data_IF_805142620158
#
_entry.id   IF_805142620158
#
_cell.length_a   1.000
_cell.length_b   1.000
_cell.length_c   1.000
_cell.angle_alpha   90.00
_cell.angle_beta   90.00
_cell.angle_gamma   90.00
#
_symmetry.space_group_name_H-M   'P 1'
#
loop_
_entity.id
_entity.type
_entity.pdbx_description
1 polymer ?
#
# COMPACT_ATOMS: atom_id res chain seq x y z
N UNK A 1 0.82 -7.62 11.71
CA UNK A 1 0.21 -6.60 11.14
C UNK A 1 1.01 -5.03 11.69
N UNK A 2 0.58 -5.17 13.02
CA UNK A 2 0.65 -3.71 13.11
C UNK A 2 2.03 -3.44 13.16
N UNK A 3 3.11 -3.83 13.35
CA UNK A 3 4.49 -3.68 12.97
C UNK A 3 4.86 -2.92 11.85
N UNK A 4 3.93 -4.09 11.15
CA UNK A 4 4.10 -3.46 9.18
C UNK A 4 3.72 -1.94 9.25
N UNK A 5 1.86 -1.40 10.11
CA UNK A 5 1.50 -0.35 9.77
C UNK A 5 2.77 1.07 10.59
N UNK A 6 2.85 0.48 11.55
CA UNK A 6 3.68 1.82 11.83
C UNK A 6 5.31 1.69 11.21
N UNK A 7 5.82 0.95 10.50
CA UNK A 7 6.95 0.82 9.82
C UNK A 7 6.89 1.80 8.52
N UNK A 8 5.86 1.22 7.82
CA UNK A 8 5.19 2.61 6.84
C UNK A 8 4.66 3.74 7.29
N UNK A 9 4.08 3.59 8.52
CA UNK A 9 3.77 5.46 8.46
C UNK A 9 5.67 5.84 8.79
N UNK A 10 6.00 5.51 9.32
CA UNK A 10 7.73 6.05 9.66
C UNK A 10 8.29 6.15 7.93
N UNK A 11 8.34 5.20 7.20
CA UNK A 11 8.89 5.62 5.92
C UNK A 11 8.46 6.88 5.45
N UNK A 12 7.08 6.41 5.24
CA UNK A 12 5.86 8.17 4.99
C UNK A 12 6.09 9.53 5.10
N UNK A 13 6.40 9.17 6.49
CA UNK A 13 7.28 10.90 7.06
C UNK A 13 8.88 10.84 6.43
N UNK A 14 9.26 9.94 6.29
CA UNK A 14 10.97 10.34 5.44
C UNK A 14 10.68 10.52 4.49
N UNK A 15 9.56 10.02 3.56
CA UNK A 15 9.13 10.68 2.03
C UNK A 15 8.73 11.82 1.95
N UNK A 16 8.08 12.25 3.22
CA UNK A 16 7.53 13.46 2.33
C UNK A 16 8.71 14.65 3.60
N UNK A 17 9.67 14.32 4.17
CA UNK A 17 10.78 15.01 4.34
C UNK A 17 11.77 15.45 3.45
N UNK A 18 12.00 14.18 2.41
CA UNK A 18 12.26 14.48 0.91
C UNK A 18 11.52 15.22 -0.15
N UNK A 19 10.58 15.41 0.34
CA UNK A 19 9.70 15.94 -0.61
C UNK A 19 10.26 17.11 -1.84
N UNK A 20 11.40 17.00 -1.92
CA UNK A 20 12.15 17.88 -2.79
C UNK A 20 12.43 16.93 -3.94
N UNK A 21 12.96 16.05 -3.60
CA UNK A 21 14.10 15.21 -4.31
C UNK A 21 12.86 14.01 -5.25
N UNK A 22 12.91 14.13 -6.50
CA UNK A 22 12.36 13.38 -7.64
C UNK A 22 11.91 11.70 -6.99
N UNK A 23 10.40 11.81 -6.91
CA UNK A 23 9.32 10.19 -6.35
C UNK A 23 9.81 9.04 -7.03
N UNK A 24 10.45 9.02 -8.38
CA UNK A 24 10.97 7.77 -8.60
C UNK A 24 12.86 7.67 -8.47
N UNK A 25 13.39 8.91 -7.87
CA UNK A 25 15.12 8.53 -7.01
C UNK A 25 14.02 8.10 -5.74
N UNK A 26 13.24 8.18 -5.09
CA UNK A 26 13.20 8.07 -3.58
C UNK A 26 13.05 6.73 -3.73
N UNK A 27 11.91 6.05 -5.09
CA UNK A 27 11.64 4.95 -5.28
C UNK A 27 12.69 3.67 -4.94
N UNK A 28 13.79 4.56 -6.10
CA UNK A 28 15.58 3.56 -6.30
C UNK A 28 15.98 3.31 -5.13
N UNK A 29 16.06 4.39 -4.36
CA UNK A 29 16.81 4.16 -3.28
C UNK A 29 15.85 3.22 -2.47
N UNK A 30 14.93 3.54 -2.04
CA UNK A 30 14.35 2.64 -1.34
C UNK A 30 14.55 1.55 -1.63
N UNK A 31 14.03 0.79 -3.17
CA UNK A 31 14.38 -0.55 -3.64
C UNK A 31 15.62 -0.77 -3.88
N UNK A 32 16.60 0.02 -3.52
CA UNK A 32 18.20 -0.59 -3.23
C UNK A 32 18.07 -1.30 -2.01
N UNK A 33 18.00 -0.06 -0.84
CA UNK A 33 17.92 -0.79 0.36
C UNK A 33 17.24 -2.17 0.75
N UNK A 34 16.37 -2.13 -0.17
CA UNK A 34 15.61 -3.13 0.12
C UNK A 34 15.46 -4.36 -0.35
N UNK A 35 16.47 -4.19 -1.50
CA UNK A 35 17.16 -5.34 -2.37
C UNK A 35 18.22 -6.14 -1.57
N UNK A 36 19.15 -5.41 -0.92
CA UNK A 36 19.83 -6.02 0.10
C UNK A 36 19.65 -6.77 0.93
N UNK A 37 18.34 -5.98 2.04
CA UNK A 37 17.62 -7.01 2.99
C UNK A 37 17.39 -8.14 2.76
N UNK A 38 16.38 -8.42 0.98
CA UNK A 38 16.11 -9.31 1.01
C UNK A 38 16.83 -10.35 0.44
N UNK A 39 18.17 -10.23 -0.24
CA UNK A 39 19.21 -10.87 -0.23
C UNK A 39 19.54 -11.45 1.09
N UNK A 40 20.28 -10.48 1.74
CA UNK A 40 20.65 -11.29 3.09
C UNK A 40 19.69 -12.33 3.95
N UNK A 41 17.95 -12.02 3.46
CA UNK A 41 17.12 -12.53 4.29
C UNK A 41 17.16 -14.08 3.62
N UNK A 42 17.02 -14.09 2.71
CA UNK A 42 16.87 -15.35 1.31
C UNK A 42 18.25 -16.22 1.82
N UNK A 43 19.69 -15.87 1.98
CA UNK A 43 20.85 -16.38 2.25
C UNK A 43 20.34 -17.14 3.62
N UNK A 44 20.09 -16.09 4.56
CA UNK A 44 19.73 -16.62 5.82
C UNK A 44 18.28 -17.58 5.83
N UNK A 45 17.78 -17.84 5.22
CA UNK A 45 16.29 -18.50 5.44
C UNK A 45 16.30 -20.07 4.07
N UNK A 46 17.80 -19.71 3.21
CA UNK A 46 18.13 -20.88 2.34
C UNK A 46 17.13 -21.45 1.02
N UNK A 47 16.12 -19.84 0.49
CA UNK A 47 15.38 -19.77 -0.30
C UNK A 47 15.72 -18.92 -1.09
N UNK A 48 15.09 -20.04 -2.45
CA UNK A 48 15.61 -19.54 -3.88
C UNK A 48 15.23 -17.89 -4.22
N UNK A 49 15.93 -17.80 -4.50
CA UNK A 49 15.91 -15.97 -5.19
C UNK A 49 15.04 -15.95 -6.31
N UNK A 50 14.99 -17.07 -7.34
CA UNK A 50 14.05 -17.03 -8.50
C UNK A 50 13.02 -17.11 -8.62
N UNK A 51 12.42 -17.66 -7.35
CA UNK A 51 11.20 -18.13 -8.01
C UNK A 51 10.71 -19.31 -8.89
N UNK A 52 9.47 -19.83 -8.80
CA UNK A 52 8.87 -20.56 -9.85
C UNK A 52 8.18 -20.04 -10.67
N UNK A 53 7.08 -19.12 -10.07
CA UNK A 53 5.99 -18.30 -11.53
C UNK A 53 6.90 -16.87 -11.22
N UNK A 54 7.77 -17.13 -12.49
CA UNK A 54 8.02 -15.24 -12.82
C UNK A 54 6.86 -14.43 -13.44
N UNK A 55 6.10 -14.51 -14.20
CA UNK A 55 5.42 -14.02 -14.48
C UNK A 55 4.40 -13.21 -13.74
N UNK A 56 4.15 -14.03 -12.84
CA UNK A 56 2.88 -13.25 -11.66
C UNK A 56 3.97 -12.44 -10.97
N UNK A 57 5.81 -12.95 -10.76
CA UNK A 57 6.18 -12.25 -10.17
C UNK A 57 6.43 -10.39 -10.37
N UNK A 58 7.00 -10.85 -11.44
CA UNK A 58 7.31 -9.56 -12.69
C UNK A 58 5.87 -9.00 -12.57
N UNK A 59 4.55 -9.56 -12.94
CA UNK A 59 3.48 -8.61 -12.92
C UNK A 59 3.51 -7.85 -11.31
N UNK A 60 3.51 -8.35 -10.37
CA UNK A 60 3.33 -8.01 -8.61
C UNK A 60 4.76 -6.74 -9.06
N UNK A 61 5.58 -7.01 -9.23
CA UNK A 61 6.64 -5.93 -9.13
C UNK A 61 6.01 -4.50 -10.07
N UNK A 62 5.73 -4.82 -11.33
CA UNK A 62 5.18 -3.64 -12.24
C UNK A 62 4.39 -2.94 -11.28
N UNK A 63 3.08 -3.26 -11.04
CA UNK A 63 1.92 -2.93 -10.45
C UNK A 63 2.19 -2.82 -9.04
N UNK A 64 3.24 -3.15 -8.30
CA UNK A 64 3.90 -2.98 -7.53
C UNK A 64 4.72 -1.43 -7.21
N UNK A 65 5.77 -1.28 -8.41
CA UNK A 65 6.11 -0.50 -8.33
C UNK A 65 5.70 1.40 -9.05
N UNK A 66 4.61 0.44 -9.93
CA UNK A 66 3.47 1.77 -10.26
C UNK A 66 2.69 2.36 -9.08
N UNK A 67 2.00 1.48 -8.47
CA UNK A 67 1.05 1.85 -7.41
C UNK A 67 2.68 2.83 -6.26
N UNK A 68 3.26 2.54 -5.78
CA UNK A 68 4.47 2.92 -4.84
C UNK A 68 4.89 4.58 -5.73
N UNK A 69 5.47 4.67 -6.73
CA UNK A 69 5.67 5.91 -7.18
C UNK A 69 4.28 6.64 -7.25
N UNK A 70 3.35 6.22 -7.55
CA UNK A 70 2.00 6.80 -7.57
C UNK A 70 1.29 7.67 -6.08
N UNK A 71 1.73 6.87 -4.92
CA UNK A 71 1.45 6.81 -3.80
C UNK A 71 2.67 7.99 -3.34
N UNK A 72 3.52 7.68 -3.63
CA UNK A 72 5.18 8.83 -3.57
C UNK A 72 4.56 10.06 -3.80
N UNK A 73 3.90 10.24 -5.27
CA UNK A 73 3.87 11.34 -5.98
C UNK A 73 2.72 11.84 -4.75
N UNK A 74 2.01 11.71 -4.64
CA UNK A 74 0.43 11.96 -3.63
C UNK A 74 1.25 12.24 -2.40
N UNK A 75 1.93 11.24 -1.75
CA UNK A 75 2.29 11.87 -0.64
C UNK A 75 3.39 13.34 -0.08
N UNK A 76 3.97 13.41 -1.43
CA UNK A 76 4.82 14.50 -1.28
C UNK A 76 3.62 15.96 -1.57
N UNK A 77 2.38 15.40 -1.78
CA UNK A 77 1.78 16.97 -2.69
C UNK A 77 0.53 16.81 -2.29
N UNK A 78 0.19 16.47 -0.86
CA UNK A 78 -0.82 16.50 -0.50
C UNK A 78 -0.98 16.15 1.38
N UNK A 79 -1.51 16.13 2.13
CA UNK A 79 -1.35 16.33 3.47
C UNK A 79 -1.71 14.43 3.90
N UNK A 80 -0.11 14.54 4.59
CA UNK A 80 0.32 12.65 4.88
C UNK A 80 -1.21 11.95 5.28
N UNK A 81 -2.35 12.60 5.91
CA UNK A 81 -3.48 11.76 6.49
C UNK A 81 -4.27 11.15 4.91
N UNK A 82 -4.69 12.47 4.70
CA UNK A 82 -5.04 12.25 3.48
C UNK A 82 -4.69 11.34 2.16
N UNK A 83 -3.84 11.76 1.47
CA UNK A 83 -2.84 10.41 1.46
C UNK A 83 -2.34 9.09 1.65
N UNK A 84 -2.60 8.90 3.13
CA UNK A 84 -3.19 7.51 3.46
C UNK A 84 -4.22 7.06 3.97
N UNK A 85 -5.24 7.97 3.47
CA UNK A 85 -7.30 7.91 3.38
C UNK A 85 -7.17 7.20 2.40
N UNK A 86 -7.04 7.95 1.26
CA UNK A 86 -6.59 7.48 0.09
C UNK A 86 -6.55 5.86 -0.20
N UNK A 87 -5.25 5.70 0.22
CA UNK A 87 -4.76 4.53 0.05
C UNK A 87 -5.47 3.01 0.29
N UNK A 88 -6.27 3.69 1.27
CA UNK A 88 -6.99 2.74 2.01
C UNK A 88 -8.13 2.39 0.67
N UNK A 89 -8.53 2.63 -0.02
CA UNK A 89 -9.18 1.95 -1.18
C UNK A 89 -9.20 0.85 -1.51
N UNK A 90 -7.30 0.80 -1.48
CA UNK A 90 -7.02 -0.47 -1.75
C UNK A 90 -7.10 -1.86 -1.67
N UNK A 91 -8.01 -2.56 -0.16
CA UNK A 91 -8.84 -3.54 -0.40
C UNK A 91 -10.41 -3.43 -1.18
N UNK A 92 -10.79 -1.93 -1.23
CA UNK A 92 -12.13 -2.25 -2.16
C UNK A 92 -11.49 -2.47 -3.53
N UNK A 93 -10.33 -2.51 -4.40
CA UNK A 93 -10.00 -2.96 -5.57
C UNK A 93 -9.48 -3.96 -5.72
N UNK A 94 -9.02 -4.43 -4.52
CA UNK A 94 -8.58 -5.85 -4.02
C UNK A 94 -9.65 -7.17 -4.41
N UNK A 95 -10.74 -6.44 -3.68
CA UNK A 95 -12.03 -7.33 -4.17
C UNK A 95 -12.57 -6.99 -4.94
N UNK A 96 -12.63 -6.37 -5.81
CA UNK A 96 -13.25 -5.81 -7.40
C UNK A 96 -12.83 -6.55 -8.47
N UNK A 97 -10.97 -6.84 -8.38
CA UNK A 97 -10.15 -7.37 -9.28
C UNK A 97 -10.00 -9.05 -8.79
N UNK A 98 -10.43 -9.43 -7.83
CA UNK A 98 -10.69 -11.08 -7.32
C UNK A 98 -11.84 -11.20 -8.05
N UNK A 99 -12.87 -10.34 -8.55
CA UNK A 99 -14.28 -11.02 -9.17
C UNK A 99 -13.64 -11.56 -10.25
N UNK A 100 -12.94 -11.13 -10.98
CA UNK A 100 -12.58 -11.10 -12.65
C UNK A 100 -11.20 -11.79 -12.54
N UNK A 101 -10.35 -12.29 -11.40
CA UNK A 101 -9.50 -13.13 -11.48
C UNK A 101 -9.36 -14.78 -10.31
N UNK A 102 -10.26 -14.57 -9.63
CA UNK A 102 -10.35 -15.70 -9.10
C UNK A 102 -11.86 -16.17 -8.77
N UNK A 103 -12.73 -15.13 -9.66
CA UNK A 103 -14.06 -15.36 -9.90
C UNK A 103 -15.25 -15.18 -8.75
N UNK A 104 -14.66 -14.98 -7.94
CA UNK A 104 -15.33 -14.32 -6.51
C UNK A 104 -16.59 -13.81 -6.73
N UNK A 105 -17.54 -13.38 -6.11
CA UNK A 105 -18.91 -12.71 -6.22
C UNK A 105 -18.77 -11.96 -5.12
N UNK A 106 -19.61 -10.43 -5.81
CA UNK A 106 -19.27 -9.40 -4.55
C UNK A 106 -20.98 -9.47 -4.14
N UNK A 107 -21.58 -9.33 -3.20
CA UNK A 107 -22.71 -9.40 -2.62
C UNK A 107 -23.32 -7.63 -2.83
N UNK A 108 -24.81 -7.66 -2.84
CA UNK A 108 -25.24 -6.05 -3.45
C UNK A 108 -24.76 -5.31 -1.93
N UNK A 109 -24.80 -5.67 -1.34
CA UNK A 109 -24.65 -4.70 0.66
C UNK A 109 -23.02 -4.19 0.21
N UNK A 110 -22.18 -4.98 -0.17
CA UNK A 110 -20.63 -4.39 -0.13
C UNK A 110 -20.83 -2.97 -0.98
N UNK A 111 -21.34 -3.28 -2.31
CA UNK A 111 -21.64 -2.10 -3.36
C UNK A 111 -21.88 -0.90 -2.34
N UNK A 112 -23.03 -0.67 -1.39
CA UNK A 112 -22.97 0.17 -0.62
C UNK A 112 -22.13 0.76 0.24
N UNK A 113 -21.03 0.25 0.82
CA UNK A 113 -20.05 0.25 1.66
C UNK A 113 -18.95 0.88 0.49
N UNK A 114 -18.76 0.29 -0.43
CA UNK A 114 -18.02 0.67 -1.23
C UNK A 114 -18.61 2.08 -1.76
N UNK A 115 -19.39 2.54 -1.98
CA UNK A 115 -20.35 3.71 -2.15
C UNK A 115 -20.13 4.61 -0.85
N UNK A 116 -20.14 4.61 0.07
CA UNK A 116 -19.51 5.18 1.20
C UNK A 116 -18.02 6.00 1.40
N UNK A 117 -17.14 4.39 1.08
CA UNK A 117 -15.77 4.62 1.45
C UNK A 117 -15.63 5.81 0.05
N UNK A 118 -15.85 5.97 -0.88
CA UNK A 118 -15.88 6.70 -2.54
C UNK A 118 -16.55 7.66 -1.81
N UNK A 119 -17.62 7.60 -1.73
CA UNK A 119 -18.17 9.65 -1.36
C UNK A 119 -17.18 10.63 0.25
N UNK A 120 -16.30 9.40 1.31
CA UNK A 120 -15.37 9.46 2.06
C UNK A 120 -14.62 10.32 1.03
N UNK A 121 -14.05 10.30 0.26
CA UNK A 121 -12.82 10.50 -0.61
C UNK A 121 -12.98 12.12 -0.96
N UNK A 122 -13.94 12.15 -1.74
CA UNK A 122 -14.91 13.20 -2.37
C UNK A 122 -15.31 14.01 -1.37
N UNK A 123 -15.40 13.66 -0.05
CA UNK A 123 -15.36 14.73 1.23
C UNK A 123 -13.98 15.26 1.80
N UNK A 124 -12.86 14.52 1.45
CA UNK A 124 -11.95 14.90 2.10
C UNK A 124 -11.08 15.57 0.90
N UNK A 125 -11.14 15.63 -0.44
CA UNK A 125 -11.30 16.61 -1.94
C UNK A 125 -12.03 17.96 -1.92
N UNK A 126 -13.16 18.12 -1.37
CA UNK A 126 -14.26 19.16 -1.11
C UNK A 126 -13.80 20.02 -0.10
N UNK A 127 -13.29 19.73 0.98
CA UNK A 127 -13.28 20.34 2.48
C UNK A 127 -11.60 20.29 2.72
N UNK A 128 -11.16 19.78 2.18
CA UNK A 128 -9.62 20.19 1.98
C UNK A 128 -8.70 20.75 1.03
N UNK A 129 -8.71 21.80 0.98
CA UNK A 129 -8.04 22.55 -0.48
C UNK A 129 -6.58 22.16 -0.53
N UNK A 130 -6.21 21.88 0.07
CA UNK A 130 -4.82 20.95 -0.35
C UNK A 130 -4.89 19.62 -0.99
N UNK A 131 -5.92 19.06 -0.95
CA UNK A 131 -6.07 17.91 -1.97
C UNK A 131 -6.50 18.30 -3.15
N UNK A 132 -5.92 18.52 -4.38
CA UNK A 132 -6.00 18.54 -5.56
C UNK A 132 -7.31 17.46 -6.38
N UNK A 133 -8.41 17.72 -7.07
CA UNK A 133 -8.53 16.59 -7.54
C UNK A 133 -7.38 15.89 -8.31
N UNK A 134 -6.49 16.13 -9.14
CA UNK A 134 -5.35 15.80 -9.88
C UNK A 134 -4.71 14.72 -8.74
N UNK A 135 -4.40 15.22 -7.82
CA UNK A 135 -3.60 14.26 -6.51
C UNK A 135 -4.83 13.23 -5.87
N UNK A 136 -5.97 13.51 -6.07
CA UNK A 136 -6.68 12.88 -5.43
C UNK A 136 -6.97 10.98 -6.49
N UNK A 137 -7.13 11.57 -8.00
CA UNK A 137 -7.07 10.52 -9.10
C UNK A 137 -6.04 10.21 -9.10
N UNK A 138 -4.40 10.44 -9.03
CA UNK A 138 -2.70 9.58 -8.60
C UNK A 138 -3.27 8.64 -7.86
N UNK A 139 -3.74 9.44 -6.57
CA UNK A 139 -3.81 8.57 -5.13
C UNK A 139 -4.87 7.08 -5.80
N UNK A 140 -5.98 7.13 -6.04
CA UNK A 140 -7.40 6.14 -6.22
C UNK A 140 -6.44 5.49 -7.15
N UNK A 141 -5.42 5.88 -8.36
CA UNK A 141 -5.06 5.29 -9.14
C UNK A 141 -3.65 4.39 -8.58
N UNK A 142 -3.05 4.97 -7.77
CA UNK A 142 -2.03 3.51 -7.33
C UNK A 142 -3.00 2.79 -5.92
N UNK A 143 -3.93 3.07 -5.61
CA UNK A 143 -5.33 2.05 -4.48
C UNK A 143 -5.33 1.13 -5.57
N UNK A 144 -5.92 0.88 -7.03
CA UNK A 144 -5.94 0.23 -7.96
C UNK A 144 -4.82 -0.30 -8.34
N UNK A 145 -4.07 -0.34 -8.47
CA UNK A 145 -2.35 -0.64 -8.53
C UNK A 145 -2.19 -1.64 -7.04
N UNK A 146 -2.12 -1.52 -6.27
CA UNK A 146 -2.16 -1.92 -5.09
C UNK A 146 -3.13 -3.44 -4.98
N UNK A 147 -4.48 -2.84 -5.39
CA UNK A 147 -5.29 -3.91 -5.26
C UNK A 147 -4.65 -5.20 -6.14
N UNK A 148 -4.48 -4.85 -7.70
CA UNK A 148 -4.11 -6.05 -8.39
C UNK A 148 -2.62 -6.22 -7.95
N UNK A 149 -1.66 -5.73 -6.88
CA UNK A 149 -0.44 -6.32 -6.93
C UNK A 149 -0.53 -7.03 -5.09
N UNK A 150 -2.11 -6.75 -4.30
CA UNK A 150 -2.18 -7.91 -3.53
C UNK A 150 -2.48 -8.95 -4.03
N UNK A 151 -3.58 -9.38 -5.11
CA UNK A 151 -4.44 -10.24 -5.63
C UNK A 151 -2.92 -11.18 -5.99
N UNK A 152 -1.76 -10.92 -7.05
CA UNK A 152 -0.82 -11.52 -7.04
C UNK A 152 -0.03 -11.90 -6.12
N UNK A 153 0.11 -11.06 -4.97
CA UNK A 153 0.98 -11.91 -3.95
C UNK A 153 0.18 -13.01 -3.49
N UNK A 154 -1.49 -12.78 -3.20
CA UNK A 154 -2.50 -13.71 -2.85
C UNK A 154 -1.94 -14.99 -3.68
N UNK A 155 -1.95 -14.95 -4.92
CA UNK A 155 -1.95 -16.05 -5.49
C UNK A 155 -0.82 -16.83 -6.10
N UNK A 156 0.21 -16.20 -5.13
CA UNK A 156 1.51 -16.74 -5.19
C UNK A 156 2.26 -17.42 -4.00
N UNK A 157 0.96 -17.23 -2.85
CA UNK A 157 1.21 -18.12 -1.40
C UNK A 157 1.53 -18.96 -1.24
N UNK A 158 1.10 -20.58 -1.97
CA UNK A 158 1.48 -21.68 -1.60
C UNK A 158 2.22 -21.72 -2.80
N UNK A 159 2.95 -21.42 -3.69
CA UNK A 159 4.30 -21.08 -4.33
C UNK A 159 5.54 -20.77 -4.38
N UNK A 160 5.43 -19.98 -3.67
CA UNK A 160 6.80 -18.40 -3.62
C UNK A 160 7.31 -18.35 -1.94
N UNK A 161 8.59 -18.45 -1.68
CA UNK A 161 8.33 -17.50 -0.20
C UNK A 161 8.00 -16.02 -0.52
N UNK A 162 7.73 -15.89 0.89
CA UNK A 162 7.50 -14.20 0.63
C UNK A 162 8.82 -13.02 0.81
N UNK A 163 9.91 -13.77 1.21
CA UNK A 163 10.96 -12.84 0.81
C UNK A 163 11.23 -12.82 -1.09
N UNK A 164 11.01 -14.04 -1.11
CA UNK A 164 10.75 -14.06 -3.09
C UNK A 164 10.27 -13.07 -3.72
N UNK A 165 8.52 -12.82 -3.08
CA UNK A 165 7.94 -12.09 -3.87
C UNK A 165 8.42 -10.31 -3.53
N UNK A 166 8.69 -10.15 -2.32
CA UNK A 166 9.07 -9.10 -1.91
C UNK A 166 10.23 -8.75 -2.82
N UNK A 167 11.51 -9.44 -2.93
CA UNK A 167 13.01 -9.12 -3.93
C UNK A 167 12.44 -8.79 -5.54
N UNK A 168 11.37 -9.79 -5.82
CA UNK A 168 11.03 -9.56 -7.10
C UNK A 168 10.63 -7.91 -6.94
N UNK A 169 9.31 -7.47 -6.54
CA UNK A 169 9.07 -6.21 -6.63
C UNK A 169 10.53 -5.02 -6.44
N UNK A 170 11.11 -4.88 -5.57
CA UNK A 170 12.24 -4.18 -5.27
C UNK A 170 13.51 -4.47 -6.97
N UNK A 171 13.58 -5.80 -7.24
CA UNK A 171 13.91 -5.09 -8.63
C UNK A 171 13.47 -4.76 -9.31
N UNK A 172 12.34 -4.78 -9.22
CA UNK A 172 11.40 -4.10 -10.91
C UNK A 172 11.18 -2.67 -10.39
N UNK A 173 11.20 -2.54 -9.06
CA UNK A 173 11.40 -0.94 -8.35
C UNK A 173 12.66 -0.57 -8.47
N UNK A 174 14.06 -0.85 -8.70
CA UNK A 174 15.30 -0.40 -8.39
C UNK A 174 15.73 -0.32 -10.28
N UNK A 175 15.22 -0.84 -10.95
CA UNK A 175 15.42 -0.89 -12.47
C UNK A 175 14.26 0.18 -12.84
N UNK A 176 13.08 0.60 -12.79
CA UNK A 176 12.43 0.84 -13.36
C UNK A 176 12.95 2.52 -12.33
N UNK A 177 13.12 2.94 -11.38
CA UNK A 177 13.71 4.01 -10.46
C UNK A 177 14.80 4.56 -11.06
N UNK A 178 15.89 3.64 -11.54
CA UNK A 178 16.99 3.60 -12.05
C UNK A 178 16.98 4.47 -13.51
N UNK A 179 16.35 3.70 -14.47
CA UNK A 179 15.92 4.86 -15.58
C UNK A 179 15.43 6.37 -15.43
N UNK A 180 14.10 6.09 -14.77
CA UNK A 180 13.88 7.38 -14.53
C UNK A 180 14.64 8.48 -14.40
N UNK A 181 15.29 8.03 -13.06
CA UNK A 181 16.28 9.21 -12.22
C UNK A 181 17.81 9.39 -12.92
N UNK A 182 17.79 8.57 -13.99
CA UNK A 182 18.63 9.18 -15.02
C UNK A 182 18.25 10.41 -16.18
N UNK A 183 17.08 10.79 -16.09
CA UNK A 183 16.29 12.04 -16.87
C UNK A 183 16.15 12.78 -15.38
N UNK A 184 15.72 12.84 -14.33
CA UNK A 184 15.73 14.08 -13.23
C UNK A 184 16.08 13.65 -12.11
N UNK A 185 17.36 13.46 -12.43
CA UNK A 185 18.73 13.14 -11.21
C UNK A 185 18.44 14.74 -10.51
N UNK A 186 18.59 14.44 -8.55
CA UNK A 186 18.49 15.77 -7.82
C UNK A 186 19.73 14.93 -6.86
N UNK A 187 20.73 15.46 -6.52
CA UNK A 187 21.93 15.50 -5.82
C UNK A 187 21.15 15.55 -4.38
N UNK A 188 21.42 14.03 -3.63
CA UNK A 188 20.64 14.44 -2.20
C UNK A 188 21.86 15.18 -1.31
N UNK A 189 21.66 15.66 -0.28
CA UNK A 189 22.44 16.73 0.53
C UNK A 189 22.19 16.47 2.03
N UNK A 190 23.18 16.22 2.65
CA UNK A 190 23.13 16.43 4.34
C UNK A 190 22.80 15.03 4.51
N UNK A 191 21.48 15.33 4.83
CA UNK A 191 20.46 14.65 5.86
C UNK A 191 19.73 13.61 5.05
N UNK A 192 19.38 13.59 3.92
CA UNK A 192 18.63 13.69 2.44
C UNK A 192 18.82 12.05 2.42
N UNK A 193 20.49 11.86 2.42
CA UNK A 193 21.05 10.06 2.37
C UNK A 193 20.51 9.21 3.60
N UNK A 194 20.76 9.85 4.70
CA UNK A 194 20.13 9.17 6.31
C UNK A 194 18.38 8.80 6.28
N UNK A 195 17.96 10.21 5.48
CA UNK A 195 16.54 9.77 5.40
C UNK A 195 16.03 9.00 4.04
N UNK A 196 17.06 8.72 2.88
CA UNK A 196 16.53 7.77 1.44
C UNK A 196 17.21 6.38 2.63
N UNK A 197 17.78 6.12 3.04
CA UNK A 197 18.21 4.86 4.17
C UNK A 197 17.07 4.52 5.19
N UNK A 198 16.90 5.10 5.82
CA UNK A 198 15.81 4.98 6.78
C UNK A 198 14.02 4.89 6.04
N UNK A 199 13.70 5.52 5.16
CA UNK A 199 13.25 5.20 3.70
C UNK A 199 12.66 3.26 3.21
N UNK A 200 13.94 3.27 3.03
CA UNK A 200 14.47 1.77 2.81
C UNK A 200 14.11 0.73 3.71
N UNK A 201 15.14 1.13 4.73
CA UNK A 201 14.81 -0.02 5.91
C UNK A 201 13.55 -0.19 6.60
N UNK A 202 12.70 1.12 6.75
CA UNK A 202 11.28 0.84 7.46
C UNK A 202 10.35 0.29 6.38
N UNK A 203 9.82 0.76 5.07
CA UNK A 203 9.48 0.21 3.92
C UNK A 203 9.91 -1.06 3.82
N UNK A 204 11.12 -1.57 4.00
CA UNK A 204 11.50 -3.13 3.86
C UNK A 204 10.74 -4.11 5.34
N UNK A 205 10.88 -3.80 6.33
CA UNK A 205 10.43 -4.16 7.60
C UNK A 205 8.91 -4.31 7.02
N UNK A 206 8.41 -2.75 6.97
CA UNK A 206 7.00 -2.97 6.52
C UNK A 206 6.33 -4.20 5.45
N UNK A 207 7.18 -4.21 4.34
CA UNK A 207 6.60 -5.16 3.05
C UNK A 207 6.93 -6.57 3.53
N UNK A 208 7.98 -6.90 4.25
CA UNK A 208 8.14 -8.02 4.64
C UNK A 208 7.04 -8.89 5.61
N UNK A 209 6.51 -8.35 6.58
CA UNK A 209 5.44 -7.96 7.20
C UNK A 209 4.02 -8.33 6.57
N UNK A 210 3.94 -7.01 5.87
CA UNK A 210 2.78 -7.16 4.80
C UNK A 210 2.40 -8.00 4.23
N UNK A 211 3.73 -8.76 3.44
CA UNK A 211 3.56 -9.90 2.81
C UNK A 211 3.27 -10.97 3.56
N UNK A 212 3.84 -11.37 4.67
CA UNK A 212 3.74 -12.74 5.45
C UNK A 212 2.44 -12.87 6.03
N UNK A 213 2.07 -11.02 6.30
CA UNK A 213 0.33 -10.83 6.59
C UNK A 213 -0.70 -11.88 5.36
N UNK A 214 -0.27 -11.19 3.88
CA UNK A 214 -1.05 -11.31 3.11
C UNK A 214 -0.85 -12.78 2.77
N UNK A 215 -0.10 -13.64 2.88
CA UNK A 215 0.01 -14.66 2.91
C UNK A 215 -0.31 -15.91 3.81
N UNK A 216 -0.33 -16.02 4.73
CA UNK A 216 -0.67 -16.67 6.51
C UNK A 216 -2.33 -16.22 6.90
N UNK A 217 -2.85 -15.36 6.24
CA UNK A 217 -4.13 -14.72 6.60
C UNK A 217 -5.13 -14.32 5.68
N UNK A 218 -6.29 -14.22 6.13
CA UNK A 218 -7.43 -13.55 5.14
C UNK A 218 -6.84 -12.15 5.29
N UNK A 219 -7.30 -11.99 4.01
CA UNK A 219 -6.90 -10.40 3.75
C UNK A 219 -7.88 -9.02 4.41
N UNK A 220 -9.08 -9.53 4.53
CA UNK A 220 -10.04 -9.33 5.86
C UNK A 220 -9.03 -8.61 6.75
N UNK A 221 -8.45 -9.32 7.37
CA UNK A 221 -8.02 -9.44 9.20
C UNK A 221 -6.55 -8.53 8.91
N UNK A 222 -5.80 -8.36 7.63
CA UNK A 222 -5.19 -8.09 7.28
C UNK A 222 -5.11 -6.06 7.06
N UNK A 223 -6.54 -6.23 6.43
CA UNK A 223 -6.66 -4.68 6.00
C UNK A 223 -7.74 -3.69 7.09
N UNK A 224 -8.36 -4.67 8.42
CA UNK A 224 -8.60 -3.90 9.21
C UNK A 224 -7.54 -3.63 10.26
N UNK A 225 -6.44 -3.72 10.53
CA UNK A 225 -5.49 -3.68 11.23
C UNK A 225 -4.30 -2.81 10.54
N UNK A 226 -4.48 -2.75 8.79
CA UNK A 226 -3.71 -1.75 8.14
C UNK A 226 -4.25 -0.02 8.40
N UNK A 227 -5.76 -0.33 8.75
CA UNK A 227 -6.52 1.52 8.71
C UNK A 227 -5.61 1.80 10.02
N UNK A 228 -5.34 1.45 11.52
CA UNK A 228 -4.00 1.85 12.33
C UNK A 228 -3.36 2.35 11.74
N UNK A 229 -2.73 2.82 10.34
CA UNK A 229 -2.08 3.36 9.79
C UNK A 229 -2.93 5.26 9.34
N UNK A 230 -4.04 5.20 9.69
CA UNK A 230 -4.62 6.74 9.46
C UNK A 230 -4.14 7.78 10.64
N UNK A 231 -4.13 6.80 12.64
CA UNK A 231 -4.08 7.72 13.47
C UNK A 231 -2.50 7.75 13.18
N UNK A 232 -1.36 6.96 12.53
CA UNK A 232 -0.02 7.59 12.71
C UNK A 232 0.30 8.38 11.76
N UNK A 233 -0.61 8.76 10.29
CA UNK A 233 -0.56 9.58 9.53
C UNK A 233 -1.34 10.39 9.94
N UNK A 234 -2.09 10.87 10.90
CA UNK A 234 -2.86 11.96 11.63
C UNK A 234 -1.85 12.39 12.44
N UNK A 235 -1.20 11.82 13.40
CA UNK A 235 -0.43 11.93 14.31
C UNK A 235 0.78 12.59 14.24
N UNK A 236 1.68 11.54 13.11
CA UNK A 236 3.05 12.17 12.22
C UNK A 236 2.90 14.23 11.14
N UNK A 237 1.12 13.30 10.81
CA UNK A 237 0.87 14.93 9.91
C UNK A 237 0.88 16.31 11.20
N UNK A 238 0.17 16.13 11.80
CA UNK A 238 0.18 16.38 13.20
C UNK A 238 1.60 17.57 13.56
N UNK A 239 2.02 16.75 14.25
CA UNK A 239 3.76 16.73 15.00
C UNK A 239 4.74 17.13 14.11
N UNK A 240 4.92 16.69 13.06
CA UNK A 240 5.86 16.89 12.43
C UNK A 240 5.58 17.50 11.01
N UNK A 241 4.87 18.01 10.55
CA UNK A 241 4.25 18.69 9.61
C UNK A 241 3.55 19.77 9.44
N UNK A 242 2.80 20.39 10.81
CA UNK A 242 1.88 20.99 11.54
C UNK A 242 0.86 20.78 10.81
N UNK A 243 0.40 19.85 10.29
CA UNK A 243 -0.88 19.60 9.47
C UNK A 243 -1.99 19.54 10.02
N UNK A 244 -2.64 20.46 10.07
CA UNK A 244 -4.04 19.85 11.30
C UNK A 244 -5.16 19.84 9.96
N UNK A 245 -5.83 19.03 10.43
CA UNK A 245 -7.08 18.41 9.56
C UNK A 245 -8.38 19.51 9.84
N UNK A 246 -9.50 20.09 9.30
CA UNK A 246 -10.61 20.52 9.38
C UNK A 246 -11.92 18.95 9.85
N UNK A 247 -12.42 19.73 10.64
CA UNK A 247 -13.70 18.41 10.71
C UNK A 247 -14.13 18.04 9.81
N UNK A 248 -14.26 18.49 8.53
CA UNK A 248 -15.25 17.87 7.79
C UNK A 248 -14.54 17.18 6.84
N UNK A 249 -13.35 17.44 6.95
CA UNK A 249 -12.05 16.14 6.29
C UNK A 249 -11.79 15.20 6.90
N UNK A 250 -11.88 15.48 8.22
CA UNK A 250 -11.53 14.20 9.29
C UNK A 250 -12.89 13.28 9.24
N UNK A 251 -14.10 13.94 8.44
CA UNK A 251 -15.66 12.96 8.78
C UNK A 251 -15.35 12.17 7.61
N UNK A 252 -14.78 13.07 5.94
CA UNK A 252 -14.43 12.10 5.10
C UNK A 252 -13.52 10.98 4.84
N UNK A 253 -12.78 10.83 6.10
CA UNK A 253 -11.76 9.93 6.65
C UNK A 253 -12.46 8.91 7.09
N UNK A 254 -13.21 9.21 7.84
CA UNK A 254 -14.18 8.39 8.98
C UNK A 254 -15.06 7.51 8.00
N UNK A 255 -15.21 8.33 6.78
CA UNK A 255 -16.45 7.57 6.15
C UNK A 255 -15.79 6.95 5.41
N UNK A 256 -14.47 6.89 5.26
CA UNK A 256 -13.71 5.82 3.86
C UNK A 256 -13.44 4.61 4.99
N UNK A 257 -13.09 4.62 6.10
CA UNK A 257 -12.57 3.38 6.86
C UNK A 257 -13.91 3.12 7.62
N UNK A 258 -15.12 3.67 8.04
CA UNK A 258 -15.83 2.65 7.62
C UNK A 258 -16.70 2.01 6.88
N UNK A 259 -16.55 2.38 5.71
CA UNK A 259 -17.08 1.90 4.68
C UNK A 259 -16.43 0.47 3.96
N UNK A 260 -14.96 1.38 4.17
CA UNK A 260 -13.99 -0.39 3.95
C UNK A 260 -14.19 -1.06 4.97
N UNK A 261 -13.68 -0.80 6.56
CA UNK A 261 -14.23 -1.41 7.59
C UNK A 261 -15.63 -2.58 7.34
N UNK A 262 -16.86 -1.83 6.90
CA UNK A 262 -18.38 -2.77 7.10
C UNK A 262 -18.09 -3.77 5.70
N UNK A 263 -17.79 -3.38 4.60
CA UNK A 263 -16.93 -4.37 3.54
C UNK A 263 -16.40 -5.62 4.36
N UNK A 264 -15.51 -5.38 4.76
CA UNK A 264 -14.25 -6.26 5.22
C UNK A 264 -15.26 -7.46 6.10
N UNK A 265 -15.40 -6.84 6.72
CA UNK A 265 -16.09 -7.44 7.98
C UNK A 265 -17.48 -8.25 7.16
N UNK A 266 -18.38 -7.52 6.38
CA UNK A 266 -19.55 -8.06 5.52
C UNK A 266 -18.82 -9.34 4.86
N UNK A 267 -18.01 -9.32 3.87
CA UNK A 267 -17.49 -10.75 3.25
C UNK A 267 -16.65 -11.66 4.15
N UNK A 268 -16.02 -11.47 4.88
CA UNK A 268 -15.92 -12.27 5.85
C UNK A 268 -16.85 -13.10 6.68
N UNK A 269 -17.80 -12.31 6.98
CA UNK A 269 -19.25 -13.33 7.59
C UNK A 269 -19.72 -13.94 6.66
N UNK A 270 -19.88 -13.43 5.43
CA UNK A 270 -20.63 -14.50 3.92
C UNK A 270 -19.69 -15.41 4.13
N UNK A 271 -18.08 -15.39 3.61
CA UNK A 271 -17.66 -16.92 3.19
C UNK A 271 -17.93 -18.01 4.43
N UNK A 272 -18.12 -17.66 5.71
CA UNK A 272 -18.15 -18.13 7.03
C UNK A 272 -19.54 -19.09 6.80
N UNK A 273 -20.27 -18.34 6.78
CA UNK A 273 -22.03 -19.04 6.06
C UNK A 273 -21.38 -20.15 4.92
N UNK A 274 -21.20 -19.75 3.82
CA UNK A 274 -20.83 -20.47 2.66
C UNK A 274 -20.13 -21.55 2.96
N UNK A 275 -19.37 -21.49 3.73
CA UNK A 275 -18.67 -22.72 4.58
C UNK A 275 -19.25 -23.52 5.39
N UNK A 276 -19.89 -23.31 6.27
CA UNK A 276 -20.64 -23.80 6.91
C UNK A 276 -22.29 -24.72 6.44
N UNK A 277 -22.70 -24.21 5.22
CA UNK A 277 -23.92 -24.58 4.12
C UNK A 277 -23.03 -25.45 3.89
N UNK A 278 -21.57 -25.73 2.91
CA UNK A 278 -20.98 -26.22 2.20
C UNK A 278 -20.62 -27.73 2.83
N UNK A 279 -20.32 -27.33 4.46
CA UNK A 279 -20.21 -28.77 5.30
C UNK A 279 -21.54 -29.16 6.05
N UNK A 280 -22.68 -28.64 6.31
CA UNK A 280 -23.71 -29.02 6.53
C UNK A 280 -24.62 -29.66 5.93
N UNK A 281 -24.25 -30.30 4.44
CA UNK A 281 -24.91 -30.58 3.34
C UNK A 281 -24.40 -32.13 3.33
#
# INVERSE_FOLDING_TARGET
MLLSTVAFAMANVFVKLVSHLPAMEIVMFRCLVGTAFCFYGLRKANAGWRGSNRKSLLLRGIFGTTALYFFFVTVRNIPLASAMTIQYLSPIFTTIIAIFLLKETVKPLQWLFYAIAFSGVLFIERFDARVSIFFLIIGIFSAFCSGVAYNLVRSLREREHPLTVVLHFQIVGLVAGFIFTLFEWQIPSGWDWIYLFLIGAFSQLGQIFLTAALQKEKAASVAIINYSGLIYGLFFGWLIFNESQQLESLAGMILVVVGVVLSVIYSRRQSEIEKIEATGG
#
